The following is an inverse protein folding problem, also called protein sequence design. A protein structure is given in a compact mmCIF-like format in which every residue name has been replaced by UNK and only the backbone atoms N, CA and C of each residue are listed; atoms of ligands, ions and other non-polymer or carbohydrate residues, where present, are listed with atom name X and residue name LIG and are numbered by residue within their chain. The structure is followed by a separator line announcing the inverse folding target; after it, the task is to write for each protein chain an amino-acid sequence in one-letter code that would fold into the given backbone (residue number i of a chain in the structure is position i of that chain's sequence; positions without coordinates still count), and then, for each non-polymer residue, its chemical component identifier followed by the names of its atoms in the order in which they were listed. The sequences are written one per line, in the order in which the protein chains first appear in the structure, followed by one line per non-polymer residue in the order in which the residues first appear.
data_IF_829871026498
#
_entry.id   IF_829871026498
#
_cell.length_a   1.000
_cell.length_b   1.000
_cell.length_c   1.000
_cell.angle_alpha   90.00
_cell.angle_beta   90.00
_cell.angle_gamma   90.00
#
_symmetry.space_group_name_H-M   'P 1'
#
loop_
_entity.id
_entity.type
_entity.pdbx_description
1 polymer ?
#
# COMPACT_ATOMS: atom_id res chain seq x y z
N UNK A 1 -13.50 -15.33 10.17
CA UNK A 1 -13.43 -15.93 11.62
C UNK A 1 -13.54 -14.90 12.92
N UNK A 2 -13.77 -15.29 13.89
CA UNK A 2 -14.62 -14.70 15.00
C UNK A 2 -13.44 -14.02 15.63
N UNK A 3 -12.05 -14.35 15.45
CA UNK A 3 -10.51 -13.85 15.97
C UNK A 3 -10.04 -12.70 15.08
N UNK A 4 -11.24 -12.59 13.96
CA UNK A 4 -10.23 -11.64 13.11
C UNK A 4 -11.56 -10.31 13.18
N UNK A 5 -12.46 -10.55 14.15
CA UNK A 5 -13.16 -9.71 14.32
C UNK A 5 -12.85 -8.75 15.21
N UNK A 6 -12.60 -9.62 16.34
CA UNK A 6 -12.11 -9.03 17.80
C UNK A 6 -10.84 -8.02 17.49
N UNK A 7 -9.81 -8.91 16.71
CA UNK A 7 -8.41 -8.15 16.39
C UNK A 7 -9.02 -6.59 15.48
N UNK A 8 -9.49 -6.79 14.64
CA UNK A 8 -10.28 -5.70 14.10
C UNK A 8 -10.49 -4.47 15.16
N UNK A 9 -11.24 -5.01 16.21
CA UNK A 9 -11.90 -4.37 17.29
C UNK A 9 -11.23 -3.99 17.99
N UNK A 10 -9.93 -4.42 18.45
CA UNK A 10 -9.11 -3.81 19.19
C UNK A 10 -8.69 -2.79 18.51
N UNK A 11 -7.88 -2.88 17.58
CA UNK A 11 -6.90 -1.69 16.69
C UNK A 11 -7.94 -0.77 15.79
N UNK A 12 -9.25 -0.78 15.89
CA UNK A 12 -10.26 0.24 15.92
C UNK A 12 -10.34 0.65 16.73
N UNK A 13 -10.42 0.55 18.45
CA UNK A 13 -10.21 1.18 19.77
C UNK A 13 -8.76 2.22 19.90
N UNK A 14 -8.24 1.02 19.79
CA UNK A 14 -6.84 2.22 19.85
C UNK A 14 -6.62 3.44 19.16
N UNK A 15 -6.62 3.00 17.86
CA UNK A 15 -7.03 3.82 16.57
C UNK A 15 -7.92 5.46 17.19
N UNK A 16 -9.00 5.19 17.40
CA UNK A 16 -9.88 5.99 18.10
C UNK A 16 -9.53 6.79 19.07
N UNK A 17 -8.49 6.13 20.33
CA UNK A 17 -7.95 6.48 21.27
C UNK A 17 -6.47 6.73 20.59
N UNK A 18 -5.74 6.77 20.28
CA UNK A 18 -4.96 7.96 19.17
C UNK A 18 -4.95 8.77 18.28
N UNK A 19 -6.31 8.88 17.98
CA UNK A 19 -6.65 9.90 17.09
C UNK A 19 -7.11 11.41 18.27
N UNK A 20 -7.85 10.72 19.32
CA UNK A 20 -8.27 11.89 20.35
C UNK A 20 -6.90 12.63 21.02
N UNK A 21 -6.09 11.44 21.59
CA UNK A 21 -4.66 12.22 21.81
C UNK A 21 -4.10 12.94 21.28
N UNK A 22 -3.83 12.45 19.52
CA UNK A 22 -3.48 13.55 18.82
C UNK A 22 -4.08 14.74 18.59
N UNK A 23 -5.77 14.78 18.51
CA UNK A 23 -6.40 16.23 18.71
C UNK A 23 -6.02 16.96 19.64
N UNK A 24 -6.25 16.29 20.99
CA UNK A 24 -5.92 16.83 22.21
C UNK A 24 -4.60 17.57 22.17
N UNK A 25 -3.43 17.08 22.46
CA UNK A 25 -2.15 17.92 21.57
C UNK A 25 -2.15 18.80 21.13
N UNK A 26 -2.71 18.51 19.89
CA UNK A 26 -2.52 19.39 18.99
C UNK A 26 -3.15 20.68 19.40
N UNK A 27 -4.50 20.64 19.54
CA UNK A 27 -5.40 22.02 19.98
C UNK A 27 -4.57 22.39 20.75
N UNK A 28 -3.76 21.89 22.05
CA UNK A 28 -3.47 22.44 23.63
C UNK A 28 -1.96 22.81 22.60
N UNK A 29 -1.22 22.73 21.80
CA UNK A 29 0.15 23.19 20.65
C UNK A 29 -0.60 24.49 20.73
N UNK A 30 -1.75 24.39 19.57
CA UNK A 30 -2.02 25.69 19.32
C UNK A 30 -3.16 26.83 20.28
N UNK A 31 -2.84 26.76 21.45
CA UNK A 31 -3.42 27.56 22.42
C UNK A 31 -2.25 27.82 23.17
N UNK A 32 -0.77 27.40 23.01
CA UNK A 32 0.03 28.20 23.20
C UNK A 32 1.25 28.74 22.17
N UNK A 33 0.33 29.26 21.43
CA UNK A 33 1.15 29.61 20.52
C UNK A 33 0.96 31.04 20.42
N UNK A 34 1.80 31.89 20.21
CA UNK A 34 1.78 33.58 20.12
C UNK A 34 0.73 34.30 19.02
N UNK A 35 -0.26 35.34 19.58
CA UNK A 35 -1.26 35.96 18.30
C UNK A 35 -0.80 36.50 17.01
N UNK A 36 0.43 36.56 16.90
CA UNK A 36 0.95 36.76 15.40
C UNK A 36 0.87 35.66 14.64
N UNK A 37 0.50 34.56 15.63
CA UNK A 37 0.68 33.04 14.94
C UNK A 37 -0.82 32.96 13.97
N UNK A 38 -1.60 33.47 14.62
CA UNK A 38 -3.20 33.69 14.22
C UNK A 38 -3.48 34.57 13.17
N UNK A 39 -2.36 35.59 13.49
CA UNK A 39 -2.54 37.08 12.40
C UNK A 39 -2.15 36.34 11.29
N UNK A 40 -1.46 35.81 10.96
CA UNK A 40 -0.54 34.85 9.88
C UNK A 40 -1.23 33.62 9.41
N UNK A 41 -2.30 33.06 9.85
CA UNK A 41 -2.69 31.87 9.46
C UNK A 41 -4.25 31.80 10.27
N UNK A 42 -5.43 31.74 9.01
CA UNK A 42 -6.57 31.35 8.99
C UNK A 42 -7.19 30.51 9.70
N UNK A 43 -7.76 31.34 10.78
CA UNK A 43 -8.38 30.24 11.78
C UNK A 43 -9.28 28.76 11.02
N UNK A 44 -9.79 28.98 9.69
CA UNK A 44 -10.21 27.82 9.09
C UNK A 44 -9.82 27.20 8.01
N UNK A 45 -8.17 27.25 8.29
CA UNK A 45 -7.11 26.40 7.74
C UNK A 45 -6.70 25.15 9.02
N UNK A 46 -6.34 26.00 9.76
CA UNK A 46 -5.91 25.32 10.99
C UNK A 46 -6.87 24.68 11.73
N UNK A 47 -8.49 24.66 11.77
CA UNK A 47 -8.80 23.94 11.68
C UNK A 47 -9.46 22.82 11.06
N UNK A 48 -8.99 23.19 9.02
CA UNK A 48 -9.25 21.96 8.36
C UNK A 48 -7.87 20.96 8.80
N UNK A 49 -6.70 21.20 9.17
CA UNK A 49 -5.65 20.73 9.02
C UNK A 49 -5.54 20.33 10.58
N UNK A 50 -6.74 20.73 11.54
CA UNK A 50 -6.71 19.78 12.74
C UNK A 50 -7.91 18.42 12.88
N UNK A 51 -8.62 18.32 11.47
CA UNK A 51 -10.10 17.66 11.65
C UNK A 51 -9.27 16.96 10.19
N UNK A 52 -8.65 17.39 8.98
CA UNK A 52 -8.12 16.70 8.02
C UNK A 52 -7.57 15.79 8.37
N UNK A 53 -6.18 16.39 8.51
CA UNK A 53 -4.53 15.89 8.50
C UNK A 53 -4.72 14.81 9.80
N UNK A 54 -5.25 14.73 10.63
CA UNK A 54 -5.05 13.84 11.84
C UNK A 54 -5.99 12.85 11.90
N UNK A 55 -7.02 13.15 10.53
CA UNK A 55 -8.07 12.18 10.00
C UNK A 55 -7.22 10.92 9.11
N UNK A 56 -6.99 11.54 8.05
CA UNK A 56 -5.91 11.02 7.18
C UNK A 56 -5.11 10.38 7.96
N UNK A 57 -4.17 10.62 9.06
CA UNK A 57 -2.47 10.35 9.85
C UNK A 57 -3.38 9.13 10.93
N UNK A 58 -4.99 9.05 11.26
CA UNK A 58 -5.28 8.36 11.81
C UNK A 58 -5.55 7.00 11.25
N UNK A 59 -6.34 7.44 9.95
CA UNK A 59 -6.69 6.09 9.14
C UNK A 59 -5.87 5.37 8.54
N UNK A 60 -4.56 6.43 8.43
CA UNK A 60 -2.74 5.70 7.59
C UNK A 60 -2.26 4.70 8.47
N UNK A 61 -2.33 4.76 9.88
CA UNK A 61 -2.10 4.36 11.01
C UNK A 61 -2.95 2.96 10.96
N UNK A 62 -4.14 3.13 11.36
CA UNK A 62 -5.17 2.03 11.22
C UNK A 62 -5.09 0.79 10.34
N UNK A 63 -4.88 1.47 9.31
CA UNK A 63 -4.68 0.26 8.15
C UNK A 63 -3.31 -0.04 8.25
N UNK A 64 -2.52 0.58 8.12
CA UNK A 64 -1.01 0.21 8.02
C UNK A 64 -0.45 -0.37 8.31
N UNK A 65 -0.43 -0.03 9.65
CA UNK A 65 0.34 -0.85 11.03
C UNK A 65 -0.55 -2.28 11.60
N UNK A 66 -1.73 -2.44 11.63
CA UNK A 66 -2.34 -3.61 11.65
C UNK A 66 -1.93 -4.85 10.41
N UNK A 67 -1.76 -4.42 9.39
CA UNK A 67 -1.73 -4.97 8.18
C UNK A 67 -0.10 -5.36 8.33
N UNK A 68 0.78 -4.95 8.39
CA UNK A 68 2.17 -4.95 8.55
C UNK A 68 2.24 -6.01 9.77
N UNK A 69 2.23 -5.87 10.91
CA UNK A 69 1.96 -6.37 12.08
C UNK A 69 1.30 -8.35 12.06
N UNK A 70 0.11 -8.09 11.30
CA UNK A 70 -0.73 -8.87 10.32
C UNK A 70 0.39 -9.90 9.43
N UNK A 71 0.77 -9.54 8.55
CA UNK A 71 1.95 -10.00 7.07
C UNK A 71 2.98 -10.62 8.51
N UNK A 72 3.86 -10.15 9.08
CA UNK A 72 4.68 -10.43 9.87
C UNK A 72 4.35 -11.98 10.39
N UNK A 73 3.35 -11.70 11.19
CA UNK A 73 2.72 -12.98 11.84
C UNK A 73 2.14 -13.88 11.29
N UNK A 74 1.71 -14.18 10.30
CA UNK A 74 1.86 -14.85 9.03
C UNK A 74 2.79 -15.48 8.28
N UNK A 75 4.01 -14.32 8.11
CA UNK A 75 4.71 -14.80 7.59
C UNK A 75 6.05 -15.79 8.05
N UNK A 76 6.26 -15.67 9.56
CA UNK A 76 6.89 -16.05 10.71
C UNK A 76 5.79 -17.58 10.95
N UNK A 77 4.66 -17.55 11.03
CA UNK A 77 3.70 -18.63 11.59
C UNK A 77 4.40 -19.36 10.33
N UNK A 78 3.46 -19.27 9.28
CA UNK A 78 3.67 -20.37 8.12
C UNK A 78 4.98 -20.90 7.42
N UNK A 79 6.21 -19.82 8.08
CA UNK A 79 7.66 -20.06 7.42
C UNK A 79 8.05 -21.39 8.53
N UNK A 80 7.57 -21.51 9.72
CA UNK A 80 7.77 -22.41 11.03
C UNK A 80 6.80 -23.58 10.80
N UNK A 81 5.64 -23.28 10.00
CA UNK A 81 5.23 -24.30 9.94
C UNK A 81 5.79 -25.29 8.88
N UNK A 82 6.30 -24.49 8.07
CA UNK A 82 6.86 -25.26 6.51
C UNK A 82 7.77 -26.36 6.84
N UNK A 83 9.06 -25.54 7.81
CA UNK A 83 9.77 -26.06 8.45
C UNK A 83 10.00 -27.26 9.13
N UNK A 84 8.64 -27.19 9.90
CA UNK A 84 8.13 -28.29 10.63
C UNK A 84 7.91 -29.96 9.66
N UNK A 85 6.69 -29.66 8.37
CA UNK A 85 6.74 -30.51 8.19
C UNK A 85 7.31 -30.92 7.00
N UNK A 86 8.18 -30.26 6.46
CA UNK A 86 9.41 -30.88 5.41
C UNK A 86 10.44 -30.26 5.62
N UNK A 87 11.49 -30.26 5.76
CA UNK A 87 12.89 -29.57 4.99
C UNK A 87 13.14 -29.70 3.97
N UNK A 88 13.00 -30.79 3.31
CA UNK A 88 13.60 -30.72 2.09
C UNK A 88 12.30 -30.05 0.85
N UNK A 89 10.81 -29.90 1.09
CA UNK A 89 10.24 -29.23 0.63
C UNK A 89 10.00 -27.53 0.96
N UNK A 90 10.70 -27.23 2.06
CA UNK A 90 11.04 -26.27 2.12
C UNK A 90 12.10 -25.40 1.37
N UNK A 91 13.67 -25.89 1.72
CA UNK A 91 14.69 -26.07 0.34
C UNK A 91 14.08 -25.23 -0.72
N UNK A 92 13.57 -26.61 -1.54
CA UNK A 92 12.84 -26.23 -2.59
C UNK A 92 12.36 -24.79 -3.33
N UNK A 93 11.67 -24.73 -1.78
CA UNK A 93 10.11 -23.58 -1.54
C UNK A 93 11.50 -22.22 -1.39
N UNK A 94 12.68 -22.23 -0.84
CA UNK A 94 13.57 -20.96 -0.33
C UNK A 94 14.41 -21.11 -1.73
N UNK A 95 14.86 -21.88 -2.58
CA UNK A 95 15.03 -21.70 -4.21
C UNK A 95 13.95 -20.51 -5.13
N UNK A 96 12.82 -20.84 -4.84
CA UNK A 96 12.65 -20.27 -5.70
C UNK A 96 11.94 -18.55 -5.39
N UNK A 97 11.71 -18.57 -3.85
CA UNK A 97 11.47 -17.41 -3.39
C UNK A 97 12.68 -16.72 -3.79
N UNK A 98 13.77 -16.13 -4.27
CA UNK A 98 14.68 -15.01 -4.41
C UNK A 98 14.25 -14.98 -5.82
N UNK A 99 13.59 -15.21 -6.74
CA UNK A 99 12.94 -15.06 -7.75
C UNK A 99 11.79 -14.19 -8.00
N UNK A 100 10.95 -14.24 -7.12
CA UNK A 100 9.76 -13.96 -6.74
C UNK A 100 10.62 -12.28 -6.21
N UNK A 101 11.39 -12.71 -5.19
CA UNK A 101 11.94 -11.57 -4.31
C UNK A 101 12.36 -10.16 -5.07
N UNK A 102 13.17 -10.54 -6.28
CA UNK A 102 13.87 -9.74 -7.12
C UNK A 102 12.90 -9.36 -8.37
N UNK A 103 12.26 -9.39 -8.28
CA UNK A 103 11.34 -9.09 -9.33
C UNK A 103 10.38 -8.31 -8.49
N UNK A 104 9.62 -8.32 -7.62
CA UNK A 104 9.09 -7.54 -6.81
C UNK A 104 9.67 -6.86 -6.01
N UNK A 105 11.13 -6.64 -6.04
CA UNK A 105 12.26 -5.42 -5.51
C UNK A 105 12.33 -4.72 -6.91
N UNK A 106 12.32 -5.10 -8.25
CA UNK A 106 12.83 -4.35 -9.60
C UNK A 106 11.20 -3.38 -9.78
N UNK A 107 10.54 -3.80 -9.64
CA UNK A 107 9.03 -3.32 -9.93
C UNK A 107 8.64 -2.50 -8.93
N UNK A 108 8.86 -2.65 -7.50
CA UNK A 108 8.80 -1.77 -6.30
C UNK A 108 9.30 -0.65 -6.83
N UNK A 109 10.72 -0.35 -7.40
CA UNK A 109 11.22 0.64 -7.60
C UNK A 109 10.70 1.64 -8.63
N UNK A 110 10.60 0.90 -9.38
CA UNK A 110 9.67 1.02 -10.85
C UNK A 110 7.95 1.89 -10.67
N UNK A 111 7.75 1.27 -9.34
CA UNK A 111 6.40 1.59 -9.00
C UNK A 111 6.68 3.32 -8.29
N UNK A 112 7.67 3.22 -7.38
CA UNK A 112 7.78 4.32 -6.69
C UNK A 112 8.15 5.60 -7.39
N UNK A 113 8.84 5.39 -8.65
CA UNK A 113 9.22 6.29 -9.65
C UNK A 113 7.68 6.84 -10.40
N UNK A 114 6.94 6.11 -10.84
CA UNK A 114 5.40 6.52 -11.37
C UNK A 114 4.89 7.23 -10.57
N UNK A 115 4.96 6.87 -9.29
CA UNK A 115 3.88 7.27 -8.02
C UNK A 115 4.23 8.52 -7.65
N UNK A 116 5.56 8.76 -7.55
CA UNK A 116 6.02 10.35 -7.18
C UNK A 116 5.80 11.07 -8.91
N UNK A 117 5.72 10.53 -9.63
CA UNK A 117 5.65 11.57 -11.05
C UNK A 117 3.78 11.71 -11.13
N UNK A 118 3.08 10.73 -10.76
CA UNK A 118 1.97 10.73 -10.47
C UNK A 118 1.27 12.29 -9.17
N UNK A 119 2.34 11.90 -8.63
CA UNK A 119 1.80 12.91 -7.50
C UNK A 119 2.23 14.50 -7.90
N UNK A 120 3.35 14.46 -8.54
CA UNK A 120 3.92 15.54 -8.86
C UNK A 120 3.29 16.12 -10.04
N UNK A 121 2.20 15.59 -10.78
CA UNK A 121 1.37 16.25 -11.99
C UNK A 121 0.25 16.57 -11.83
N UNK A 122 -0.03 15.76 -10.33
CA UNK A 122 -1.15 16.38 -9.13
C UNK A 122 -0.68 17.61 -8.94
N UNK A 123 -0.07 18.05 -8.14
CA UNK A 123 0.70 19.03 -7.20
C UNK A 123 0.78 20.11 -8.93
N UNK A 124 1.32 19.71 -9.93
CA UNK A 124 1.06 20.86 -11.14
C UNK A 124 -0.28 21.29 -11.39
N UNK A 125 -1.15 20.27 -11.51
CA UNK A 125 -2.23 20.63 -11.32
C UNK A 125 -2.95 21.59 -10.56
N UNK A 126 -2.94 21.45 -9.52
CA UNK A 126 -3.42 22.08 -8.15
C UNK A 126 -2.50 23.54 -8.29
N UNK A 127 -1.23 23.81 -8.42
CA UNK A 127 -1.05 24.99 -8.96
C UNK A 127 -1.37 25.74 -9.80
N UNK A 128 -1.79 24.76 -11.10
CA UNK A 128 -2.46 25.88 -12.26
C UNK A 128 -3.79 26.04 -11.57
N UNK A 129 -4.91 25.72 -10.85
CA UNK A 129 -5.42 25.79 -10.14
C UNK A 129 -5.81 26.81 -9.42
N UNK A 130 -4.95 26.74 -8.63
CA UNK A 130 -4.72 27.94 -7.81
C UNK A 130 -4.73 29.49 -8.54
N UNK A 131 -3.43 29.26 -9.08
CA UNK A 131 -2.92 30.48 -9.92
C UNK A 131 -4.17 31.39 -11.00
N UNK A 132 -5.03 30.45 -11.41
CA UNK A 132 -6.07 30.90 -12.23
C UNK A 132 -7.49 31.26 -11.70
N UNK A 133 -7.81 30.81 -9.83
CA UNK A 133 -8.79 31.37 -9.37
C UNK A 133 -8.30 32.53 -8.71
N UNK A 134 -7.20 32.41 -8.88
CA UNK A 134 -6.19 33.78 -7.63
C UNK A 134 -6.16 35.08 -8.94
N UNK A 135 -6.08 34.68 -10.33
CA UNK A 135 -5.98 36.00 -11.00
C UNK A 135 -7.93 35.81 -12.28
N UNK A 136 -8.59 35.24 -11.69
CA UNK A 136 -9.49 35.39 -12.17
C UNK A 136 -10.26 36.49 -12.62
N UNK A 137 -10.06 37.44 -12.15
CA UNK A 137 -10.24 38.80 -12.70
C UNK A 137 -9.51 39.04 -14.39
N UNK A 138 -8.07 38.78 -14.11
CA UNK A 138 -7.04 38.81 -15.13
C UNK A 138 -7.73 37.99 -16.17
N UNK A 139 -8.02 36.72 -16.13
CA UNK A 139 -8.48 36.05 -17.12
C UNK A 139 -9.96 35.93 -17.90
N UNK A 140 -10.80 36.56 -17.14
CA UNK A 140 -11.92 36.98 -17.52
C UNK A 140 -11.60 38.54 -18.43
N UNK A 141 -10.82 39.51 -18.20
CA UNK A 141 -10.15 40.37 -18.48
C UNK A 141 -10.13 40.29 -19.94
N UNK A 142 -9.02 39.64 -20.44
CA UNK A 142 -8.91 38.75 -21.61
C UNK A 142 -9.17 38.20 -22.22
N UNK A 143 -10.00 37.36 -21.48
CA UNK A 143 -11.52 36.38 -22.29
C UNK A 143 -10.52 34.87 -22.35
N UNK A 144 -9.88 34.41 -22.01
CA UNK A 144 -8.85 33.63 -21.95
C UNK A 144 -9.30 32.25 -21.37
N UNK A 145 -10.68 32.05 -20.94
CA UNK A 145 -10.80 31.40 -19.85
C UNK A 145 -10.42 29.57 -20.64
N UNK A 146 -10.82 29.25 -22.04
CA UNK A 146 -10.79 28.41 -22.98
C UNK A 146 -9.44 27.84 -23.18
N UNK A 147 -8.45 28.91 -23.05
CA UNK A 147 -6.93 28.60 -22.87
C UNK A 147 -6.38 27.76 -21.58
N UNK A 148 -6.90 28.87 -20.24
CA UNK A 148 -6.28 28.08 -19.22
C UNK A 148 -7.16 26.90 -18.95
N UNK A 149 -8.58 26.08 -19.45
CA UNK A 149 -9.21 25.45 -19.46
C UNK A 149 -8.62 24.22 -19.91
N UNK A 150 -7.60 24.44 -21.21
CA UNK A 150 -6.93 23.30 -21.93
C UNK A 150 -5.42 22.98 -21.24
N UNK A 151 -5.03 24.47 -20.54
CA UNK A 151 -3.94 23.93 -20.01
C UNK A 151 -4.21 23.09 -18.89
N UNK A 152 -4.88 22.97 -17.86
CA UNK A 152 -5.27 22.15 -16.74
C UNK A 152 -5.78 20.81 -17.15
N UNK A 153 -6.65 21.11 -18.43
CA UNK A 153 -6.65 19.87 -19.22
C UNK A 153 -5.52 19.17 -19.42
N UNK A 154 -4.57 19.46 -20.18
CA UNK A 154 -3.55 18.92 -20.63
C UNK A 154 -2.67 18.21 -19.45
N UNK A 155 -2.02 19.01 -18.29
CA UNK A 155 -1.72 18.28 -17.36
C UNK A 155 -2.62 16.85 -16.79
N UNK A 156 -3.93 17.31 -16.84
CA UNK A 156 -4.39 15.97 -16.38
C UNK A 156 -4.34 15.11 -17.42
N UNK A 157 -4.43 15.28 -18.57
CA UNK A 157 -4.06 14.22 -19.36
C UNK A 157 -2.75 13.10 -19.26
N UNK A 158 -1.96 14.37 -18.86
CA UNK A 158 -0.38 13.61 -18.59
C UNK A 158 -0.63 12.62 -17.24
N UNK A 159 -1.06 12.93 -16.35
CA UNK A 159 -1.32 12.24 -15.41
C UNK A 159 -2.20 11.01 -15.56
N UNK A 160 -3.38 11.34 -16.23
CA UNK A 160 -3.73 9.67 -16.26
C UNK A 160 -3.11 9.13 -17.29
N UNK A 161 -2.36 9.74 -18.11
CA UNK A 161 -1.31 8.51 -19.02
C UNK A 161 -0.44 8.45 -18.08
N UNK A 162 0.30 8.64 -16.96
CA UNK A 162 1.11 8.29 -16.03
C UNK A 162 0.67 6.88 -14.91
N UNK A 163 -0.95 7.40 -14.54
CA UNK A 163 -1.76 6.61 -13.97
C UNK A 163 -2.13 5.15 -14.76
N UNK A 164 -2.30 4.88 -16.02
CA UNK A 164 -2.34 4.21 -16.84
C UNK A 164 -1.25 3.42 -17.15
N UNK A 165 0.27 3.69 -16.85
CA UNK A 165 1.54 3.45 -16.81
C UNK A 165 1.45 2.59 -15.60
N UNK A 166 1.28 3.38 -14.25
CA UNK A 166 1.45 2.52 -13.03
C UNK A 166 0.10 1.27 -13.22
N UNK A 167 -0.88 1.26 -13.68
CA UNK A 167 -1.73 0.80 -13.81
C UNK A 167 -1.26 -0.92 -14.55
N UNK A 168 -0.94 -0.35 -15.40
CA UNK A 168 -0.43 -1.39 -16.49
C UNK A 168 0.86 -2.66 -15.51
N UNK A 169 1.64 -1.32 -15.40
CA UNK A 169 2.75 -2.41 -14.35
C UNK A 169 2.83 -2.86 -13.20
N UNK A 170 1.27 -2.62 -12.49
CA UNK A 170 0.57 -3.28 -11.41
C UNK A 170 0.10 -4.70 -12.01
N UNK A 171 -0.67 -4.27 -12.71
CA UNK A 171 -1.31 -5.28 -13.98
C UNK A 171 -0.06 -6.45 -13.53
N UNK A 172 1.22 -6.45 -14.49
CA UNK A 172 1.69 -7.50 -14.80
C UNK A 172 2.81 -7.73 -13.96
N UNK A 173 3.09 -6.92 -12.80
CA UNK A 173 3.51 -7.64 -11.24
C UNK A 173 2.85 -8.25 -11.05
N UNK A 174 1.54 -8.19 -10.82
CA UNK A 174 0.66 -9.01 -10.49
C UNK A 174 0.41 -10.58 -10.76
N UNK A 175 0.45 -10.58 -12.31
CA UNK A 175 0.34 -11.58 -13.08
C UNK A 175 1.77 -12.25 -13.15
N UNK A 176 2.84 -11.92 -13.24
CA UNK A 176 3.71 -12.41 -12.84
C UNK A 176 4.35 -13.44 -11.86
N UNK A 177 3.81 -12.52 -10.73
CA UNK A 177 4.31 -13.08 -9.45
C UNK A 177 3.25 -14.15 -9.33
N UNK A 178 1.76 -14.19 -9.73
CA UNK A 178 0.99 -15.10 -9.71
C UNK A 178 1.40 -16.67 -10.68
N UNK A 179 1.69 -16.21 -12.07
CA UNK A 179 2.37 -17.46 -12.24
C UNK A 179 3.71 -18.12 -11.96
N UNK A 180 4.59 -17.09 -10.98
CA UNK A 180 5.97 -17.52 -11.01
C UNK A 180 5.35 -18.77 -9.62
N UNK A 181 4.06 -17.99 -8.94
CA UNK A 181 3.91 -19.06 -7.70
C UNK A 181 2.92 -20.45 -8.31
N UNK A 182 2.03 -20.67 -9.48
CA UNK A 182 1.49 -21.39 -9.53
C UNK A 182 2.45 -22.62 -10.50
N UNK A 183 3.48 -21.60 -11.07
CA UNK A 183 4.53 -22.80 -11.72
C UNK A 183 5.64 -23.40 -10.37
N UNK A 184 5.85 -22.44 -9.08
CA UNK A 184 6.59 -23.61 -8.30
C UNK A 184 5.41 -24.44 -7.06
N UNK A 185 4.09 -24.04 -7.02
CA UNK A 185 3.13 -25.21 -6.66
C UNK A 185 3.49 -26.29 -7.69
N UNK A 186 3.42 -26.54 -8.99
CA UNK A 186 3.42 -27.63 -10.23
C UNK A 186 4.67 -28.32 -9.57
N UNK A 187 5.90 -27.28 -9.39
CA UNK A 187 7.40 -28.37 -9.58
C UNK A 187 7.15 -28.78 -7.98
N UNK A 188 6.44 -28.64 -6.65
CA UNK A 188 6.18 -28.51 -5.54
C UNK A 188 5.29 -29.83 -5.87
N UNK A 189 4.25 -29.89 -6.55
CA UNK A 189 3.39 -31.24 -6.30
C UNK A 189 4.24 -32.30 -7.29
N UNK A 190 5.45 -31.98 -8.07
CA UNK A 190 5.67 -33.41 -8.53
C UNK A 190 6.62 -33.58 -8.23
N UNK A 191 7.36 -32.94 -7.39
CA UNK A 191 8.60 -33.30 -6.66
C UNK A 191 8.20 -34.05 -4.92
N UNK A 192 7.09 -33.05 -4.50
CA UNK A 192 6.22 -33.87 -3.16
C UNK A 192 5.70 -35.27 -3.94
N UNK A 193 5.00 -35.47 -5.28
CA UNK A 193 4.41 -36.99 -4.88
C UNK A 193 5.49 -37.88 -5.53
N UNK A 194 7.08 -37.38 -6.03
CA UNK A 194 7.49 -38.27 -5.82
C UNK A 194 8.21 -38.70 -4.28
N UNK A 195 8.58 -37.91 -3.05
CA UNK A 195 8.86 -38.13 -2.02
C UNK A 195 7.63 -39.01 -1.12
N UNK A 196 6.66 -38.84 -1.32
CA UNK A 196 4.87 -39.82 -1.04
C UNK A 196 5.18 -41.17 -1.34
N UNK A 197 5.72 -41.21 -3.05
CA UNK A 197 5.74 -42.48 -3.20
C UNK A 197 6.76 -43.17 -2.38
N UNK A 198 7.94 -42.38 -1.77
CA UNK A 198 8.86 -43.57 -1.78
C UNK A 198 8.89 -42.91 -0.13
N UNK A 199 7.79 -43.08 0.65
CA UNK A 199 7.19 -42.86 1.99
C UNK A 199 7.90 -42.27 2.90
N UNK A 200 8.51 -41.11 2.71
CA UNK A 200 9.16 -39.99 3.34
C UNK A 200 8.35 -38.80 3.93
N UNK A 201 6.68 -39.04 3.28
CA UNK A 201 6.09 -37.48 3.74
C UNK A 201 4.74 -38.04 3.19
N UNK A 202 4.03 -37.97 4.30
CA UNK A 202 2.28 -38.23 4.12
C UNK A 202 1.81 -37.69 3.11
N UNK A 203 0.55 -38.07 2.69
CA UNK A 203 -0.32 -37.09 1.25
C UNK A 203 -0.77 -36.09 1.70
N UNK A 204 -1.55 -36.07 3.08
CA UNK A 204 -2.09 -34.63 3.54
C UNK A 204 -0.70 -33.83 3.90
N UNK A 205 -0.01 -33.82 4.18
CA UNK A 205 1.08 -33.15 4.89
C UNK A 205 1.83 -32.24 3.70
N UNK A 206 1.70 -33.01 2.31
CA UNK A 206 2.12 -32.31 1.15
C UNK A 206 0.98 -31.47 0.60
N UNK A 207 -0.32 -31.34 0.94
CA UNK A 207 -1.41 -30.91 0.50
C UNK A 207 -1.31 -29.47 1.44
N UNK A 208 -1.39 -29.45 2.74
CA UNK A 208 -0.88 -29.02 3.83
C UNK A 208 -0.10 -27.70 3.04
N UNK A 209 1.26 -28.17 2.99
CA UNK A 209 2.54 -27.59 2.19
C UNK A 209 2.10 -26.70 1.35
N UNK A 210 1.42 -26.89 0.55
CA UNK A 210 1.15 -26.35 -1.20
C UNK A 210 -0.03 -24.87 -0.54
N UNK A 211 -0.90 -25.24 0.12
CA UNK A 211 -1.73 -24.13 0.80
C UNK A 211 -0.87 -22.83 1.87
N UNK A 212 0.41 -24.14 2.58
CA UNK A 212 1.13 -22.60 3.26
C UNK A 212 1.96 -22.34 2.21
N UNK A 213 2.12 -22.51 1.30
CA UNK A 213 3.05 -22.29 0.26
C UNK A 213 2.27 -20.77 -0.88
N UNK A 214 0.88 -21.16 -0.95
CA UNK A 214 0.60 -20.32 -1.41
C UNK A 214 -0.24 -18.90 -0.98
N UNK A 215 -0.12 -19.08 0.70
CA UNK A 215 -0.30 -17.91 1.98
C UNK A 215 1.04 -17.69 1.63
N UNK A 216 2.07 -18.04 1.81
CA UNK A 216 3.01 -17.43 1.93
C UNK A 216 3.73 -16.32 0.46
N UNK A 217 2.76 -16.93 -0.65
CA UNK A 217 3.36 -16.08 -1.63
C UNK A 217 2.36 -15.26 -1.65
N UNK A 218 0.80 -15.43 -0.85
CA UNK A 218 -0.02 -13.72 -1.29
C UNK A 218 0.69 -13.26 -0.13
N UNK A 219 1.18 -13.69 0.99
CA UNK A 219 2.19 -12.28 1.70
C UNK A 219 2.91 -11.56 0.87
N UNK A 220 3.95 -11.75 0.22
CA UNK A 220 4.80 -11.36 -0.28
C UNK A 220 3.75 -10.42 -1.47
N UNK A 221 2.99 -10.39 -2.11
CA UNK A 221 2.41 -9.55 -2.67
C UNK A 221 1.45 -8.50 -2.03
N UNK A 222 1.28 -8.40 -1.10
CA UNK A 222 0.80 -7.76 -0.07
C UNK A 222 1.77 -6.86 1.21
N UNK A 223 2.90 -7.11 0.48
CA UNK A 223 3.93 -6.26 1.42
C UNK A 223 4.76 -5.32 0.73
#
# INVERSE_FOLDING_TARGET
GFLGGFRIGIFSVCVSRLNIRLRTKLFQSYLRQEIGFFDTNESGKLLSRLNHDTQIMSSTVANNIPQCIGAFVKFVGTFIMMIKLSFHLTIACLIGAPLILIVTRISGNAHGRISEKVQDLSADASEIAEETIQTIRTVRSFGNEDGELKRFAGILKQAYKASLVQAALSAAQKWFVELAQLGMSVVMLSYGAHLVRNNRIAGPDLLAFVIYQLTLGSILTVS
#
